data_IF_912092154008
#
_entry.id   IF_912092154008
#
_cell.length_a   1.000
_cell.length_b   1.000
_cell.length_c   1.000
_cell.angle_alpha   90.00
_cell.angle_beta   90.00
_cell.angle_gamma   90.00
#
_symmetry.space_group_name_H-M   'P 1'
#
loop_
_entity.id
_entity.type
_entity.pdbx_description
1 polymer ?
#
# COMPACT_ATOMS: atom_id res chain seq x y z
N UNK A 1 40.38 -21.67 -14.71
CA UNK A 1 39.63 -22.47 -14.84
C UNK A 1 38.94 -21.71 -14.08
N UNK A 2 38.92 -22.13 -12.77
CA UNK A 2 37.96 -21.46 -12.14
C UNK A 2 37.50 -20.18 -12.25
N UNK A 3 38.55 -19.67 -12.45
CA UNK A 3 38.24 -18.09 -12.16
C UNK A 3 36.84 -17.79 -13.42
N UNK A 4 36.93 -18.43 -14.33
CA UNK A 4 35.62 -18.48 -14.78
C UNK A 4 34.53 -18.30 -14.07
N UNK A 5 34.54 -19.46 -13.17
CA UNK A 5 33.47 -19.73 -12.49
C UNK A 5 33.30 -18.26 -11.94
N UNK A 6 34.34 -17.80 -11.30
CA UNK A 6 33.89 -17.02 -10.69
C UNK A 6 33.20 -15.40 -11.33
N UNK A 7 33.39 -15.29 -12.72
CA UNK A 7 32.17 -14.95 -13.54
C UNK A 7 31.28 -15.50 -13.02
N UNK A 8 30.72 -16.52 -12.85
CA UNK A 8 29.80 -17.33 -13.00
C UNK A 8 29.24 -16.43 -11.92
N UNK A 9 30.07 -16.18 -10.79
CA UNK A 9 29.36 -15.47 -9.64
C UNK A 9 28.99 -13.91 -9.91
N UNK A 10 29.39 -13.82 -11.00
CA UNK A 10 28.95 -12.53 -11.66
C UNK A 10 27.52 -12.71 -12.31
N UNK A 11 27.15 -13.87 -12.38
CA UNK A 11 26.26 -14.21 -12.46
C UNK A 11 25.03 -13.56 -11.39
N UNK A 12 25.40 -13.38 -10.36
CA UNK A 12 25.23 -13.15 -9.19
C UNK A 12 24.56 -11.65 -9.67
N UNK A 13 25.24 -11.27 -10.59
CA UNK A 13 24.14 -9.82 -10.82
C UNK A 13 23.10 -9.78 -11.32
N UNK A 14 22.73 -10.98 -12.25
CA UNK A 14 21.23 -11.46 -12.33
C UNK A 14 20.44 -11.41 -11.61
N UNK A 15 20.98 -12.12 -9.90
CA UNK A 15 19.93 -12.27 -9.22
C UNK A 15 19.51 -10.77 -8.59
N UNK A 16 20.12 -9.70 -9.13
CA UNK A 16 20.08 -8.50 -8.70
C UNK A 16 18.50 -8.46 -9.29
N UNK A 17 18.53 -8.76 -10.52
CA UNK A 17 16.82 -8.80 -10.79
C UNK A 17 15.56 -9.01 -10.18
N UNK A 18 16.22 -10.16 -10.05
CA UNK A 18 15.10 -11.08 -9.16
C UNK A 18 14.88 -10.48 -8.22
N UNK A 19 16.09 -10.13 -7.05
CA UNK A 19 16.02 -9.07 -6.39
C UNK A 19 15.14 -7.91 -5.99
N UNK A 20 14.65 -7.72 -6.84
CA UNK A 20 13.65 -6.30 -7.15
C UNK A 20 12.20 -6.68 -7.24
N UNK A 21 12.27 -8.47 -6.93
CA UNK A 21 11.21 -8.64 -7.18
C UNK A 21 10.90 -9.50 -6.03
N UNK A 22 9.31 -8.88 -5.50
CA UNK A 22 8.93 -9.45 -4.28
C UNK A 22 8.03 -10.12 -4.40
N UNK A 23 7.77 -11.05 -3.70
CA UNK A 23 6.22 -11.65 -3.60
C UNK A 23 5.60 -11.28 -2.61
N UNK A 24 3.98 -11.33 -2.52
CA UNK A 24 2.93 -10.54 -1.50
C UNK A 24 3.33 -11.55 -0.18
N UNK A 25 3.35 -10.88 0.55
CA UNK A 25 3.10 -11.12 2.17
C UNK A 25 2.19 -11.44 2.68
N UNK A 26 1.65 -12.47 3.67
CA UNK A 26 0.64 -12.93 4.26
C UNK A 26 1.62 -13.41 5.47
N UNK A 27 0.82 -12.76 6.86
CA UNK A 27 1.46 -13.26 8.04
C UNK A 27 0.16 -13.30 8.69
N UNK A 28 0.09 -14.47 9.44
CA UNK A 28 -0.66 -14.15 11.09
C UNK A 28 -0.61 -13.53 11.98
N UNK A 29 -1.28 -12.52 12.29
CA UNK A 29 -1.20 -11.96 13.64
C UNK A 29 -2.21 -11.93 14.53
N UNK A 30 -2.30 -12.92 15.51
CA UNK A 30 -3.46 -13.01 16.15
C UNK A 30 -4.67 -13.69 15.39
N UNK A 31 -5.90 -12.78 15.33
CA UNK A 31 -6.94 -13.18 14.29
C UNK A 31 -7.19 -12.97 13.28
N UNK A 32 -5.85 -11.91 13.06
CA UNK A 32 -5.64 -11.46 11.85
C UNK A 32 -4.68 -11.84 10.47
N UNK A 33 -4.91 -11.45 9.08
CA UNK A 33 -3.65 -11.58 8.38
C UNK A 33 -3.01 -10.56 8.36
N UNK A 34 -1.95 -9.91 7.96
CA UNK A 34 -1.53 -8.90 7.57
C UNK A 34 -0.82 -9.39 5.95
N UNK A 35 -1.27 -8.44 5.99
CA UNK A 35 -0.92 -8.48 4.11
C UNK A 35 -0.15 -7.49 3.58
N UNK A 36 0.85 -7.54 2.85
CA UNK A 36 1.82 -6.55 2.44
C UNK A 36 1.86 -7.25 0.66
N UNK A 37 1.37 -6.28 0.02
CA UNK A 37 1.70 -6.16 -1.29
C UNK A 37 2.99 -5.45 -2.18
N UNK A 38 3.01 -5.94 -3.16
CA UNK A 38 4.52 -5.14 -4.12
C UNK A 38 4.24 -4.93 -5.54
N UNK A 39 4.80 -3.78 -5.41
CA UNK A 39 4.95 -3.26 -6.87
C UNK A 39 5.72 -4.28 -7.61
N UNK A 40 6.42 -4.00 -8.63
CA UNK A 40 7.22 -4.72 -9.55
C UNK A 40 8.46 -4.61 -9.18
N UNK A 41 8.51 -3.43 -8.95
CA UNK A 41 9.96 -2.53 -8.48
C UNK A 41 10.44 -3.14 -7.33
N UNK A 42 9.32 -3.69 -6.26
CA UNK A 42 10.09 -4.17 -4.95
C UNK A 42 9.31 -3.39 -3.80
N UNK A 43 8.77 -1.71 -4.41
CA UNK A 43 8.37 -1.23 -3.43
C UNK A 43 6.97 -1.42 -2.82
N UNK A 44 6.71 -1.07 -1.56
CA UNK A 44 5.11 -1.54 -1.06
C UNK A 44 3.88 -1.20 -2.01
N UNK A 45 3.24 -1.67 -2.16
CA UNK A 45 2.07 -1.46 -2.79
C UNK A 45 0.29 -1.21 -1.96
N UNK A 46 0.47 -1.82 -1.07
CA UNK A 46 -0.42 -1.81 -0.65
C UNK A 46 0.01 -2.49 0.73
N UNK A 47 -0.34 -2.21 1.84
CA UNK A 47 -0.60 -2.93 3.34
C UNK A 47 -1.75 -3.14 3.72
N UNK A 48 -2.16 -3.87 4.43
CA UNK A 48 -3.40 -4.02 5.47
C UNK A 48 -3.88 -5.64 6.10
N UNK A 49 -5.12 -5.31 6.52
CA UNK A 49 -5.32 -6.77 7.55
C UNK A 49 -6.50 -7.52 6.58
N UNK A 50 -6.94 -8.73 6.60
CA UNK A 50 -7.87 -9.29 6.47
C UNK A 50 -8.02 -10.07 7.54
N UNK A 51 -9.41 -10.00 7.91
CA UNK A 51 -10.13 -11.67 8.87
C UNK A 51 -9.45 -12.98 8.11
N UNK A 52 -9.75 -13.72 9.56
CA UNK A 52 -9.62 -15.25 8.96
C UNK A 52 -10.22 -15.65 8.01
N UNK A 53 -11.50 -15.17 7.45
CA UNK A 53 -12.33 -15.55 6.86
C UNK A 53 -12.01 -14.97 5.39
N UNK A 54 -11.03 -13.86 5.01
CA UNK A 54 -10.44 -13.32 4.29
C UNK A 54 -11.42 -12.09 4.16
N UNK A 55 -11.66 -11.37 4.68
CA UNK A 55 -12.28 -10.25 4.33
C UNK A 55 -11.87 -8.67 4.78
N UNK A 56 -11.18 -7.86 4.13
CA UNK A 56 -10.89 -6.38 4.59
C UNK A 56 -11.20 -6.31 5.80
N UNK A 57 -9.98 -5.88 6.55
CA UNK A 57 -10.37 -4.97 8.24
C UNK A 57 -9.35 -4.44 8.17
N UNK A 58 -9.81 -3.35 9.28
CA UNK A 58 -8.91 -2.25 9.52
C UNK A 58 -8.22 -1.53 8.26
N UNK A 59 -7.15 -0.73 8.56
CA UNK A 59 -6.65 0.14 7.93
C UNK A 59 -5.83 -0.76 6.99
N UNK A 60 -6.25 0.06 5.63
CA UNK A 60 -4.92 -0.09 4.79
C UNK A 60 -4.87 1.04 3.87
N UNK A 61 -3.32 0.71 3.26
CA UNK A 61 -2.93 1.98 3.04
C UNK A 61 -1.83 1.34 1.53
N UNK A 62 -2.24 2.62 0.62
CA UNK A 62 -1.58 2.56 -0.92
C UNK A 62 -1.18 3.21 -0.86
N UNK A 63 0.35 2.97 -1.40
CA UNK A 63 1.65 3.09 -1.87
C UNK A 63 1.71 3.69 -3.71
N UNK A 64 2.18 4.47 -4.21
CA UNK A 64 2.67 4.34 -5.81
C UNK A 64 3.63 3.72 -6.12
N UNK A 65 4.34 3.73 -7.14
CA UNK A 65 5.77 2.80 -7.05
C UNK A 65 7.50 3.69 -6.73
N UNK A 66 6.58 5.40 -6.46
CA UNK A 66 8.12 5.64 -5.81
C UNK A 66 7.76 5.76 -3.97
N UNK A 67 6.89 4.71 -3.69
CA UNK A 67 6.62 4.88 -2.38
C UNK A 67 6.21 5.64 -1.84
N UNK A 68 5.36 6.86 -1.93
CA UNK A 68 4.57 7.80 -1.51
C UNK A 68 2.71 7.16 -1.60
N UNK A 69 2.49 8.07 -0.31
CA UNK A 69 1.56 7.16 0.00
C UNK A 69 0.35 7.72 -0.77
N UNK A 70 -0.82 6.97 -1.48
CA UNK A 70 -2.09 7.71 -2.09
C UNK A 70 -3.26 7.67 -1.74
N UNK A 71 -3.52 6.40 -0.62
CA UNK A 71 -4.49 6.62 -0.37
C UNK A 71 -4.61 5.74 1.09
N UNK A 72 -5.80 6.11 2.15
CA UNK A 72 -5.52 5.57 3.27
C UNK A 72 -7.27 5.19 3.29
N UNK A 73 -7.47 3.68 3.81
CA UNK A 73 -8.99 3.38 3.77
C UNK A 73 -8.89 2.26 4.71
N UNK A 74 -10.09 2.51 5.53
CA UNK A 74 -10.51 1.79 6.54
C UNK A 74 -12.11 1.07 6.17
N UNK A 75 -11.35 -0.22 6.61
CA UNK A 75 -12.91 -1.52 6.76
C UNK A 75 -13.37 -2.15 7.83
N UNK A 76 -14.56 -2.57 7.92
CA UNK A 76 -14.94 -3.34 8.80
C UNK A 76 -15.56 -4.48 8.55
N UNK A 77 -14.76 -5.79 8.36
CA UNK A 77 -15.73 -6.92 8.06
C UNK A 77 -15.58 -6.85 6.35
N UNK A 78 -14.91 -6.20 5.79
CA UNK A 78 -15.37 -5.94 4.21
C UNK A 78 -15.50 -5.03 3.69
N UNK A 79 -16.80 -4.21 4.73
CA UNK A 79 -17.32 -2.86 4.31
C UNK A 79 -16.81 -1.94 4.77
N UNK A 80 -16.66 -0.51 3.46
CA UNK A 80 -15.81 0.58 3.73
C UNK A 80 -16.69 1.59 4.82
N UNK A 81 -15.90 1.72 6.11
CA UNK A 81 -16.31 2.60 7.13
C UNK A 81 -14.89 3.63 7.22
N UNK A 82 -15.61 4.73 7.91
CA UNK A 82 -14.70 5.44 8.75
C UNK A 82 -14.34 6.51 7.72
N UNK A 83 -13.08 7.19 7.78
CA UNK A 83 -12.38 8.24 6.82
C UNK A 83 -11.89 7.79 5.66
N UNK A 84 -11.75 8.05 4.82
CA UNK A 84 -10.79 7.46 3.89
C UNK A 84 -10.04 8.82 3.32
N UNK A 85 -8.78 8.78 2.76
CA UNK A 85 -8.22 9.85 2.43
C UNK A 85 -7.28 9.17 1.27
N UNK A 86 -7.73 9.82 0.28
CA UNK A 86 -7.16 9.92 -1.03
C UNK A 86 -5.78 11.30 -1.61
N UNK A 87 -4.66 10.84 -1.75
CA UNK A 87 -3.49 12.19 -2.24
C UNK A 87 -3.80 11.97 -3.54
N UNK A 88 -3.98 13.81 -4.22
CA UNK A 88 -3.90 13.12 -5.69
C UNK A 88 -2.62 14.81 -5.75
N UNK A 89 -1.45 15.20 -6.30
CA UNK A 89 -0.85 15.58 -6.23
C UNK A 89 -0.87 17.41 -5.28
N UNK A 90 -1.59 17.67 -5.78
CA UNK A 90 -2.01 18.80 -4.76
C UNK A 90 -3.52 18.82 -3.90
N UNK A 91 -3.89 17.89 -4.26
CA UNK A 91 -5.32 17.84 -3.51
C UNK A 91 -5.44 16.67 -1.96
N UNK A 92 -5.88 16.95 -1.20
CA UNK A 92 -6.40 15.48 -0.34
C UNK A 92 -7.90 15.10 -0.14
N UNK A 93 -8.22 14.54 -0.74
CA UNK A 93 -9.82 13.94 -0.52
C UNK A 93 -10.06 13.52 0.64
N UNK A 94 -10.86 13.73 1.66
CA UNK A 94 -11.04 12.88 2.60
C UNK A 94 -12.67 12.38 2.39
N UNK A 95 -12.72 11.03 2.53
CA UNK A 95 -14.25 10.71 2.08
C UNK A 95 -14.90 9.86 3.21
N UNK A 96 -15.82 10.02 4.03
CA UNK A 96 -16.35 9.55 5.15
C UNK A 96 -17.21 8.46 4.68
N UNK A 97 -17.03 7.52 5.26
CA UNK A 97 -18.09 5.99 4.20
C UNK A 97 -18.89 5.39 6.14
N UNK A 98 -19.78 5.22 5.75
CA UNK A 98 -20.69 3.95 7.36
C UNK A 98 -21.30 2.97 6.08
N UNK A 99 -20.95 1.89 6.38
CA UNK A 99 -21.63 0.71 5.98
C UNK A 99 -21.33 0.65 4.44
N UNK A 100 -20.22 0.93 3.94
CA UNK A 100 -19.95 1.10 2.30
C UNK A 100 -20.90 2.64 1.77
N UNK A 101 -21.38 3.31 2.43
CA UNK A 101 -22.02 4.47 1.41
C UNK A 101 -21.51 5.83 1.93
N UNK A 102 -21.47 6.61 1.31
CA UNK A 102 -20.96 7.79 1.59
C UNK A 102 -21.50 8.83 2.36
N UNK A 103 -20.54 9.02 3.78
CA UNK A 103 -21.96 10.27 4.12
C UNK A 103 -21.47 11.55 4.02
N UNK A 104 -20.03 11.60 3.52
CA UNK A 104 -19.37 12.98 3.28
C UNK A 104 -18.02 13.01 2.66
N UNK A 105 -17.94 14.36 2.04
CA UNK A 105 -16.84 14.22 1.30
C UNK A 105 -16.26 16.00 1.63
N UNK A 106 -14.72 16.00 1.87
CA UNK A 106 -13.98 16.90 1.98
C UNK A 106 -12.94 16.91 1.25
N UNK A 107 -12.82 18.15 0.56
CA UNK A 107 -11.37 18.42 -0.11
C UNK A 107 -10.42 19.36 0.51
N UNK A 108 -8.86 19.27 0.40
CA UNK A 108 -8.41 20.05 0.55
C UNK A 108 -7.26 20.91 -0.06
N UNK A 109 -6.65 21.62 -0.26
CA UNK A 109 -5.54 22.24 -1.30
C UNK A 109 -4.28 21.66 -0.28
N UNK A 110 -3.27 21.32 -0.77
CA UNK A 110 -2.12 21.04 -0.22
C UNK A 110 -0.48 21.58 -0.97
N UNK A 111 -0.02 22.34 -0.26
CA UNK A 111 1.45 23.17 -0.56
C UNK A 111 2.28 22.61 0.25
N UNK A 112 3.26 22.12 -0.85
CA UNK A 112 3.89 20.96 0.05
C UNK A 112 3.78 19.74 0.09
N UNK A 113 3.78 19.69 2.06
CA UNK A 113 3.28 18.74 2.50
C UNK A 113 2.25 18.98 3.40
N UNK A 114 1.70 20.55 3.51
CA UNK A 114 1.00 20.82 4.29
C UNK A 114 -0.36 21.15 3.60
N UNK A 115 -1.77 21.06 4.19
CA UNK A 115 -2.94 21.44 4.07
C UNK A 115 -3.00 22.89 3.94
N UNK A 116 -3.39 23.54 3.12
CA UNK A 116 -3.83 25.02 3.04
C UNK A 116 -5.16 25.37 2.85
N UNK A 117 -5.74 24.68 2.39
CA UNK A 117 -7.23 25.26 1.98
C UNK A 117 -8.06 23.93 1.98
N UNK A 118 -9.55 24.09 3.01
CA UNK A 118 -10.48 23.27 2.80
C UNK A 118 -11.19 23.72 1.88
N UNK A 119 -11.61 23.07 0.58
CA UNK A 119 -12.83 23.35 -0.51
C UNK A 119 -14.10 22.79 -0.44
#
# INVERSE_FOLDING_TARGET
>A
MKKLLVIVALMGAVSFVSAQEKKNSYVKEGDLIKATLFHDNGQVSQEGYYTAEGKLQGKWVSYNAEGEKTAVANYEEGKKTGKWFFWNEDTLREVDYSQSKITGVNIWKIDGERVVSND
#
